data_IF_336967907726
#
_entry.id   IF_336967907726
#
_cell.length_a   1.000
_cell.length_b   1.000
_cell.length_c   1.000
_cell.angle_alpha   90.00
_cell.angle_beta   90.00
_cell.angle_gamma   90.00
#
_symmetry.space_group_name_H-M   'P 1'
#
loop_
_entity.id
_entity.type
_entity.pdbx_description
1 polymer ?
#
# COMPACT_ATOMS: atom_id res chain seq x y z
N UNK A 1 -41.59 34.63 32.97
CA UNK A 1 -42.38 35.38 32.51
C UNK A 1 -43.28 35.12 31.10
N UNK A 2 -44.43 34.43 31.29
CA UNK A 2 -45.41 34.58 31.26
C UNK A 2 -45.66 34.12 30.00
N UNK A 3 -47.21 33.16 29.80
CA UNK A 3 -48.17 33.22 30.12
C UNK A 3 -48.73 32.49 28.65
N UNK A 4 -49.46 31.74 28.89
CA UNK A 4 -51.22 32.03 28.33
C UNK A 4 -52.09 31.98 27.03
N UNK A 5 -52.31 31.35 26.40
CA UNK A 5 -53.78 31.56 27.13
C UNK A 5 -54.20 30.32 25.93
N UNK A 6 -55.66 28.92 26.27
CA UNK A 6 -56.74 28.99 25.90
C UNK A 6 -57.37 29.39 24.69
N UNK A 7 -58.22 28.68 23.93
CA UNK A 7 -59.51 27.88 24.47
C UNK A 7 -60.25 27.16 23.40
N UNK A 8 -60.72 26.16 23.89
CA UNK A 8 -62.34 25.47 23.87
C UNK A 8 -63.27 25.77 22.31
N UNK A 9 -63.89 24.85 21.82
CA UNK A 9 -64.96 23.98 22.35
C UNK A 9 -65.73 23.76 21.39
N UNK A 10 -66.18 22.43 21.84
CA UNK A 10 -67.56 21.93 21.54
C UNK A 10 -68.45 21.32 20.96
N UNK A 11 -69.16 20.06 20.97
CA UNK A 11 -70.08 19.79 21.05
C UNK A 11 -70.56 18.75 19.69
N UNK A 12 -71.29 17.72 19.91
CA UNK A 12 -72.06 16.90 19.05
C UNK A 12 -73.89 17.76 19.42
N UNK A 13 -74.50 16.77 18.74
CA UNK A 13 -75.11 15.75 18.73
C UNK A 13 -76.02 14.90 17.25
N UNK A 14 -76.52 14.22 17.50
CA UNK A 14 -76.78 13.11 17.07
C UNK A 14 -78.03 13.54 15.58
N UNK A 15 -78.25 12.01 15.07
CA UNK A 15 -79.57 11.62 15.07
C UNK A 15 -79.79 10.31 13.67
N UNK A 16 -80.56 9.07 14.57
CA UNK A 16 -80.81 7.84 14.20
C UNK A 16 -81.03 7.93 13.14
N UNK A 17 -81.25 6.17 12.01
CA UNK A 17 -81.63 5.59 10.80
C UNK A 17 -81.18 4.33 10.83
N UNK A 18 -82.42 3.76 11.37
CA UNK A 18 -82.48 2.17 11.18
C UNK A 18 -82.61 1.50 9.68
N UNK A 19 -81.81 0.68 9.50
CA UNK A 19 -82.42 -0.54 8.88
C UNK A 19 -81.96 -1.94 8.18
N UNK A 20 -81.75 -2.64 8.27
CA UNK A 20 -82.40 -4.25 7.81
C UNK A 20 -80.95 -4.84 7.49
N UNK A 21 -80.99 -6.10 7.64
CA UNK A 21 -80.04 -7.13 8.36
C UNK A 21 -79.83 -8.02 6.59
N UNK A 22 -78.65 -8.52 6.58
CA UNK A 22 -78.78 -9.46 5.36
C UNK A 22 -77.53 -10.33 5.53
N UNK A 23 -77.16 -11.35 5.46
CA UNK A 23 -76.72 -12.12 5.92
C UNK A 23 -75.40 -12.86 5.89
N UNK A 24 -74.14 -12.66 6.87
CA UNK A 24 -73.14 -13.55 6.64
C UNK A 24 -72.11 -13.68 5.39
N UNK A 25 -71.15 -12.68 5.10
CA UNK A 25 -70.12 -13.03 4.06
C UNK A 25 -68.79 -13.46 5.01
N UNK A 26 -68.86 -12.90 6.57
CA UNK A 26 -67.58 -13.05 7.28
C UNK A 26 -66.95 -14.82 7.37
N UNK A 27 -67.73 -15.36 6.84
CA UNK A 27 -67.01 -16.69 6.90
C UNK A 27 -66.09 -17.46 6.23
N UNK A 28 -66.34 -17.08 4.67
CA UNK A 28 -65.28 -17.40 3.76
C UNK A 28 -64.74 -16.46 3.63
N UNK A 29 -64.45 -15.24 4.17
CA UNK A 29 -62.89 -14.26 4.52
C UNK A 29 -62.30 -14.52 5.47
N UNK A 30 -62.37 -15.32 6.62
CA UNK A 30 -62.10 -15.50 7.59
C UNK A 30 -60.99 -17.23 7.27
N UNK A 31 -61.56 -18.21 6.30
CA UNK A 31 -61.31 -19.17 5.98
C UNK A 31 -60.28 -19.01 5.02
N UNK A 32 -60.34 -18.13 4.19
CA UNK A 32 -59.06 -17.61 3.07
C UNK A 32 -57.92 -17.54 3.56
N UNK A 33 -58.34 -16.19 4.53
CA UNK A 33 -57.36 -15.93 5.68
C UNK A 33 -56.37 -16.31 6.49
N UNK A 34 -56.54 -17.08 7.04
CA UNK A 34 -56.52 -18.81 8.02
C UNK A 34 -55.64 -19.52 7.06
N UNK A 35 -56.21 -19.81 6.08
CA UNK A 35 -55.34 -20.84 4.74
C UNK A 35 -54.43 -20.00 4.68
N UNK A 36 -54.13 -19.08 3.88
CA UNK A 36 -52.86 -18.54 3.54
C UNK A 36 -51.52 -17.87 4.38
N UNK A 37 -52.13 -17.71 5.91
CA UNK A 37 -51.36 -17.87 7.14
C UNK A 37 -51.14 -18.96 7.54
N UNK A 38 -52.00 -20.55 7.29
CA UNK A 38 -51.42 -21.21 7.54
C UNK A 38 -50.46 -21.87 6.52
N UNK A 39 -50.83 -21.42 5.10
CA UNK A 39 -49.79 -21.97 4.21
C UNK A 39 -48.57 -21.06 3.88
N UNK A 40 -48.41 -19.66 4.62
CA UNK A 40 -47.12 -19.09 4.86
C UNK A 40 -46.17 -19.44 5.99
N UNK A 41 -47.36 -19.87 7.16
CA UNK A 41 -46.49 -20.66 8.20
C UNK A 41 -45.67 -22.08 8.01
N UNK A 42 -46.48 -23.09 7.30
CA UNK A 42 -45.92 -24.18 7.06
C UNK A 42 -44.66 -23.74 5.96
N UNK A 43 -44.56 -22.89 4.64
CA UNK A 43 -43.66 -22.72 4.15
C UNK A 43 -42.08 -22.28 4.95
N UNK A 44 -42.53 -21.50 6.00
CA UNK A 44 -41.17 -21.03 6.44
C UNK A 44 -40.34 -22.52 7.22
N UNK A 45 -41.07 -23.26 7.97
CA UNK A 45 -40.30 -24.25 8.29
C UNK A 45 -40.01 -25.20 7.47
N UNK A 46 -40.50 -25.53 6.54
CA UNK A 46 -39.50 -26.48 5.24
C UNK A 46 -38.32 -26.28 4.74
N UNK A 47 -38.57 -25.10 4.24
CA UNK A 47 -37.26 -23.76 4.01
C UNK A 47 -36.40 -23.64 5.20
N UNK A 48 -36.81 -23.43 6.33
CA UNK A 48 -35.55 -23.64 7.10
C UNK A 48 -34.61 -25.26 7.43
N UNK A 49 -35.57 -25.77 7.17
CA UNK A 49 -34.59 -27.34 7.20
C UNK A 49 -33.94 -27.29 6.10
N UNK A 50 -34.43 -27.13 4.95
CA UNK A 50 -33.98 -27.28 3.70
C UNK A 50 -32.34 -26.49 3.85
N UNK A 51 -32.09 -24.90 4.17
CA UNK A 51 -31.41 -24.12 4.86
C UNK A 51 -30.45 -24.96 5.26
N UNK A 52 -30.37 -25.19 6.54
CA UNK A 52 -29.96 -25.73 7.64
C UNK A 52 -29.00 -26.98 6.99
N UNK A 53 -29.90 -27.80 6.28
CA UNK A 53 -28.96 -29.13 5.71
C UNK A 53 -27.59 -28.54 4.58
N UNK A 54 -28.58 -27.54 3.74
CA UNK A 54 -27.36 -26.84 2.99
C UNK A 54 -26.55 -25.98 3.32
N UNK A 55 -26.67 -25.60 4.76
CA UNK A 55 -25.65 -24.85 4.79
C UNK A 55 -24.45 -26.06 5.97
N UNK A 56 -25.15 -27.10 6.82
CA UNK A 56 -24.78 -28.17 6.93
C UNK A 56 -23.38 -28.86 5.65
N UNK A 57 -24.19 -29.04 4.44
CA UNK A 57 -23.25 -29.54 3.97
C UNK A 57 -22.35 -29.06 3.25
N UNK A 58 -22.37 -27.69 3.14
CA UNK A 58 -21.49 -26.64 2.77
C UNK A 58 -20.58 -26.19 4.06
N UNK A 59 -20.49 -26.60 4.58
CA UNK A 59 -20.00 -26.02 5.71
C UNK A 59 -19.83 -24.47 6.04
N UNK A 60 -21.05 -23.79 5.43
CA UNK A 60 -21.21 -22.50 5.45
C UNK A 60 -22.30 -21.49 6.96
N UNK A 61 -22.54 -20.45 6.70
CA UNK A 61 -23.25 -20.07 7.59
C UNK A 61 -24.81 -19.92 7.13
N UNK A 62 -25.67 -20.36 7.82
CA UNK A 62 -26.98 -20.79 7.26
C UNK A 62 -27.76 -19.32 6.77
N UNK A 63 -27.27 -18.41 7.28
CA UNK A 63 -27.52 -16.64 7.12
C UNK A 63 -27.30 -16.34 6.08
N UNK A 64 -26.41 -17.18 4.86
CA UNK A 64 -26.11 -16.76 3.47
C UNK A 64 -27.66 -17.25 2.33
N UNK A 65 -28.38 -17.94 3.17
CA UNK A 65 -28.51 -18.87 2.53
C UNK A 65 -30.66 -18.00 2.27
N UNK A 66 -31.06 -17.12 3.48
CA UNK A 66 -32.50 -16.98 3.64
C UNK A 66 -33.58 -16.45 2.76
N UNK A 67 -32.53 -15.23 1.99
CA UNK A 67 -33.22 -14.76 0.93
C UNK A 67 -33.30 -15.05 -0.32
N UNK A 68 -32.11 -15.88 -0.60
CA UNK A 68 -32.26 -17.09 -1.75
C UNK A 68 -33.58 -17.50 -1.72
N UNK A 69 -33.40 -18.80 -0.67
CA UNK A 69 -34.18 -20.03 -0.52
C UNK A 69 -35.85 -19.39 -1.10
N UNK A 70 -36.29 -17.82 -0.16
CA UNK A 70 -37.82 -17.36 -0.40
C UNK A 70 -37.87 -16.99 -2.34
N UNK A 71 -36.68 -16.56 -2.86
CA UNK A 71 -36.74 -16.16 -4.39
C UNK A 71 -36.77 -17.57 -5.23
N UNK A 72 -36.50 -18.45 -4.63
CA UNK A 72 -36.48 -20.23 -5.18
C UNK A 72 -37.51 -20.62 -4.96
N UNK A 73 -38.04 -20.68 -4.12
CA UNK A 73 -39.55 -20.60 -4.16
C UNK A 73 -40.88 -20.46 -4.39
N UNK A 74 -40.15 -18.97 -4.63
CA UNK A 74 -41.27 -18.15 -5.15
C UNK A 74 -41.14 -18.72 -7.06
N UNK A 75 -40.07 -18.23 -7.37
CA UNK A 75 -39.90 -18.73 -8.91
C UNK A 75 -40.31 -20.17 -8.96
N UNK A 76 -40.23 -20.90 -8.17
CA UNK A 76 -40.93 -22.63 -8.46
C UNK A 76 -42.28 -22.54 -8.83
N UNK A 77 -42.92 -21.70 -7.55
CA UNK A 77 -44.64 -21.52 -7.49
C UNK A 77 -44.89 -20.83 -8.52
N UNK A 78 -44.68 -19.89 -9.00
CA UNK A 78 -45.21 -18.57 -9.65
C UNK A 78 -44.85 -18.45 -11.14
N UNK A 79 -43.70 -19.04 -11.15
CA UNK A 79 -42.55 -19.10 -12.82
C UNK A 79 -41.84 -17.85 -12.97
N UNK A 80 -42.44 -16.83 -12.02
CA UNK A 80 -41.74 -14.94 -11.91
C UNK A 80 -40.41 -15.32 -11.98
N UNK A 81 -39.67 -14.23 -12.50
CA UNK A 81 -38.25 -13.93 -12.95
C UNK A 81 -37.96 -12.76 -11.19
N UNK A 82 -37.02 -13.09 -10.73
CA UNK A 82 -36.68 -12.42 -9.27
C UNK A 82 -36.52 -11.03 -10.26
N UNK A 83 -37.20 -9.98 -8.90
CA UNK A 83 -37.08 -8.69 -9.14
C UNK A 83 -35.52 -8.18 -9.08
N UNK A 84 -34.90 -6.99 -9.39
CA UNK A 84 -33.70 -6.22 -9.16
C UNK A 84 -33.28 -6.32 -7.82
N UNK A 85 -34.22 -5.83 -6.84
CA UNK A 85 -33.81 -5.86 -5.59
C UNK A 85 -33.89 -7.33 -4.87
N UNK A 86 -34.36 -8.13 -5.29
CA UNK A 86 -33.85 -9.76 -5.25
C UNK A 86 -32.86 -9.62 -4.97
N UNK A 87 -32.45 -9.49 -6.53
CA UNK A 87 -30.83 -10.05 -7.34
C UNK A 87 -29.97 -9.22 -6.27
N UNK A 88 -30.57 -7.94 -6.13
CA UNK A 88 -29.43 -7.34 -5.20
C UNK A 88 -29.02 -7.53 -3.59
N UNK A 89 -30.51 -8.33 -3.07
CA UNK A 89 -30.21 -9.08 -2.10
C UNK A 89 -28.88 -10.14 -1.75
N UNK A 90 -29.32 -10.82 -3.04
CA UNK A 90 -28.43 -12.05 -3.60
C UNK A 90 -26.84 -11.43 -3.59
N UNK A 91 -26.75 -10.07 -4.25
CA UNK A 91 -25.16 -9.49 -4.46
C UNK A 91 -24.67 -9.25 -2.58
N UNK A 92 -25.46 -8.44 -1.86
CA UNK A 92 -25.33 -8.33 0.02
C UNK A 92 -24.55 -9.57 0.08
N UNK A 93 -25.44 -10.44 -0.21
CA UNK A 93 -24.98 -12.25 0.92
C UNK A 93 -23.93 -12.51 -0.03
N UNK A 94 -23.52 -12.31 -1.02
CA UNK A 94 -22.13 -12.32 -1.88
C UNK A 94 -21.46 -11.96 -1.15
N UNK A 95 -21.03 -10.10 -0.86
CA UNK A 95 -20.66 -9.50 0.24
C UNK A 95 -20.38 -9.90 1.48
N UNK A 96 -21.16 -10.22 2.03
CA UNK A 96 -21.23 -10.80 3.34
C UNK A 96 -20.62 -11.93 3.28
N UNK A 97 -20.55 -13.04 2.56
CA UNK A 97 -19.64 -14.44 2.58
C UNK A 97 -18.21 -14.08 2.27
N UNK A 98 -17.66 -13.00 1.78
CA UNK A 98 -16.66 -12.56 1.78
C UNK A 98 -16.11 -11.77 3.22
N UNK A 99 -16.73 -11.13 3.34
CA UNK A 99 -16.73 -10.49 4.74
C UNK A 99 -16.27 -11.60 6.01
N UNK A 100 -16.87 -12.54 5.80
CA UNK A 100 -16.69 -14.10 6.61
C UNK A 100 -15.81 -15.02 6.67
N UNK A 101 -15.02 -14.03 5.81
CA UNK A 101 -13.79 -15.82 4.93
C UNK A 101 -14.44 -16.51 4.54
N UNK A 102 -15.76 -16.91 3.69
CA UNK A 102 -16.31 -17.86 3.23
C UNK A 102 -15.73 -17.95 1.29
N UNK A 103 -15.19 -18.90 1.06
CA UNK A 103 -14.68 -18.70 -0.56
C UNK A 103 -15.46 -18.66 -1.43
N UNK A 104 -15.38 -18.19 -2.65
CA UNK A 104 -16.49 -17.99 -3.95
C UNK A 104 -17.14 -19.00 -4.31
N UNK A 105 -16.32 -20.52 -3.89
CA UNK A 105 -16.62 -21.77 -4.31
C UNK A 105 -17.61 -22.37 -3.67
N UNK A 106 -17.52 -22.79 -2.36
CA UNK A 106 -18.11 -22.59 -1.23
C UNK A 106 -19.60 -22.04 -0.96
N UNK A 107 -19.34 -20.94 -1.41
CA UNK A 107 -20.75 -19.80 -1.66
C UNK A 107 -21.52 -20.49 -2.92
N UNK A 108 -21.02 -20.51 -3.76
CA UNK A 108 -21.60 -21.13 -4.78
C UNK A 108 -22.48 -22.63 -4.65
N UNK A 109 -21.56 -23.82 -3.97
CA UNK A 109 -21.53 -25.13 -3.79
C UNK A 109 -23.00 -24.89 -3.07
N UNK A 110 -22.98 -23.68 -1.74
CA UNK A 110 -24.01 -23.67 -0.98
C UNK A 110 -25.14 -23.38 -1.34
N UNK A 111 -25.29 -22.45 -2.59
CA UNK A 111 -26.41 -21.99 -3.54
C UNK A 111 -26.70 -23.08 -4.43
N UNK A 112 -25.58 -24.03 -4.88
CA UNK A 112 -26.47 -25.09 -6.09
C UNK A 112 -27.19 -26.21 -4.92
N UNK A 113 -26.65 -26.38 -3.56
CA UNK A 113 -27.09 -27.63 -2.68
C UNK A 113 -28.37 -26.83 -2.24
N UNK A 114 -28.52 -25.75 -1.84
CA UNK A 114 -29.73 -25.18 -1.14
C UNK A 114 -30.78 -25.17 -2.49
N UNK A 115 -30.51 -24.98 -3.86
CA UNK A 115 -31.51 -25.07 -4.88
C UNK A 115 -32.10 -26.79 -5.32
N UNK A 116 -30.98 -27.47 -5.51
CA UNK A 116 -31.33 -28.84 -5.44
C UNK A 116 -32.22 -29.26 -4.48
N UNK A 117 -31.94 -29.48 -2.80
CA UNK A 117 -32.64 -29.99 -1.78
C UNK A 117 -33.95 -29.39 -1.83
N UNK A 118 -34.15 -27.76 -2.21
CA UNK A 118 -35.49 -27.21 -2.25
C UNK A 118 -36.18 -27.64 -3.52
N UNK A 119 -35.87 -28.11 -4.46
CA UNK A 119 -36.36 -29.17 -5.93
C UNK A 119 -36.79 -30.24 -5.46
N UNK A 120 -36.11 -30.78 -4.58
CA UNK A 120 -36.57 -32.29 -4.07
C UNK A 120 -37.89 -31.79 -2.78
N UNK A 121 -38.11 -31.23 -1.97
CA UNK A 121 -38.85 -30.69 -1.30
C UNK A 121 -40.27 -30.06 -1.75
N UNK A 122 -40.20 -29.58 -2.43
CA UNK A 122 -41.68 -28.84 -3.31
C UNK A 122 -42.69 -29.54 -3.36
N UNK A 123 -44.30 -29.89 -2.64
CA UNK A 123 -44.89 -30.76 -2.49
C UNK A 123 -45.52 -30.38 -4.01
N UNK A 124 -45.92 -29.60 -4.57
CA UNK A 124 -46.61 -29.33 -5.82
C UNK A 124 -46.03 -29.28 -6.72
N UNK A 125 -44.85 -29.91 -7.12
CA UNK A 125 -43.77 -30.50 -8.03
C UNK A 125 -43.82 -31.52 -8.00
N UNK A 126 -43.38 -32.23 -6.74
CA UNK A 126 -42.83 -33.67 -6.38
C UNK A 126 -44.62 -34.31 -7.02
N UNK A 127 -45.18 -34.39 -6.48
CA UNK A 127 -46.71 -34.76 -6.65
C UNK A 127 -47.58 -34.68 -7.77
N UNK A 128 -46.96 -33.69 -8.66
CA UNK A 128 -47.94 -33.23 -9.95
C UNK A 128 -47.74 -34.50 -10.83
N UNK A 129 -48.86 -34.32 -11.80
CA UNK A 129 -48.87 -35.47 -12.70
C UNK A 129 -48.90 -34.67 -14.16
N UNK A 130 -48.77 -33.46 -13.76
CA UNK A 130 -48.22 -32.27 -15.19
C UNK A 130 -47.24 -31.94 -15.55
N UNK A 131 -46.70 -33.16 -16.63
CA UNK A 131 -45.42 -32.63 -17.08
C UNK A 131 -44.71 -30.75 -17.47
N UNK A 132 -46.14 -29.99 -17.92
CA UNK A 132 -45.76 -28.98 -18.50
C UNK A 132 -45.63 -27.80 -17.47
N UNK A 133 -46.12 -28.00 -16.19
CA UNK A 133 -46.27 -27.63 -14.74
C UNK A 133 -44.56 -27.93 -14.27
N UNK A 134 -44.08 -29.09 -14.29
CA UNK A 134 -43.20 -29.54 -13.72
C UNK A 134 -41.73 -28.80 -15.16
N UNK A 135 -42.08 -29.08 -16.13
CA UNK A 135 -41.06 -28.31 -16.95
C UNK A 135 -40.98 -26.59 -16.47
N UNK A 136 -41.84 -26.07 -16.63
CA UNK A 136 -42.13 -24.82 -16.38
C UNK A 136 -41.65 -23.88 -15.12
N UNK A 137 -41.63 -24.81 -14.41
CA UNK A 137 -41.00 -24.65 -12.54
C UNK A 137 -39.59 -24.90 -12.76
N UNK A 138 -39.08 -25.94 -13.14
CA UNK A 138 -37.62 -26.19 -13.52
C UNK A 138 -37.08 -24.98 -14.26
N UNK A 139 -37.32 -24.60 -15.28
CA UNK A 139 -36.77 -23.55 -16.06
C UNK A 139 -36.88 -22.34 -15.56
N UNK A 140 -37.86 -21.90 -14.49
CA UNK A 140 -37.98 -20.96 -14.21
C UNK A 140 -36.66 -20.92 -12.54
N UNK A 141 -36.95 -21.76 -11.88
CA UNK A 141 -35.51 -22.67 -10.69
C UNK A 141 -33.82 -22.25 -11.57
N UNK A 142 -34.01 -23.10 -12.54
CA UNK A 142 -32.46 -23.08 -13.52
C UNK A 142 -32.45 -21.90 -13.87
N UNK A 143 -33.30 -20.01 -14.27
CA UNK A 143 -33.16 -19.18 -14.68
C UNK A 143 -32.94 -18.67 -13.25
N UNK A 144 -33.37 -18.25 -12.17
CA UNK A 144 -32.87 -17.85 -10.80
C UNK A 144 -31.52 -18.54 -10.33
N UNK A 145 -31.45 -19.82 -10.41
CA UNK A 145 -29.58 -20.39 -10.10
C UNK A 145 -28.75 -19.24 -10.78
N UNK A 146 -28.89 -19.55 -11.69
CA UNK A 146 -28.28 -18.83 -13.02
C UNK A 146 -27.70 -17.14 -12.40
N UNK A 147 -28.98 -16.58 -12.53
CA UNK A 147 -29.38 -15.13 -12.66
C UNK A 147 -28.60 -14.59 -10.70
N UNK A 148 -28.84 -15.44 -9.41
CA UNK A 148 -28.33 -15.26 -8.37
C UNK A 148 -26.95 -15.98 -8.11
N UNK A 149 -26.66 -16.68 -8.66
CA UNK A 149 -24.93 -17.57 -8.50
C UNK A 149 -24.33 -16.22 -9.61
N UNK A 150 -24.55 -15.55 -10.27
CA UNK A 150 -23.79 -14.51 -10.83
C UNK A 150 -23.74 -13.36 -10.55
N UNK A 151 -25.03 -12.88 -9.47
CA UNK A 151 -24.76 -11.47 -8.75
C UNK A 151 -24.13 -12.16 -7.47
N UNK A 152 -24.20 -13.20 -6.80
CA UNK A 152 -23.57 -13.85 -5.61
C UNK A 152 -21.94 -13.58 -5.76
N UNK A 153 -21.35 -14.18 -6.81
CA UNK A 153 -20.32 -14.18 -6.74
C UNK A 153 -19.78 -12.90 -7.44
N UNK A 154 -20.11 -12.16 -8.39
CA UNK A 154 -19.77 -10.56 -8.33
C UNK A 154 -19.84 -9.54 -7.27
N UNK A 155 -21.01 -10.16 -6.58
CA UNK A 155 -21.01 -9.57 -5.04
C UNK A 155 -19.42 -9.55 -4.08
N UNK A 156 -19.37 -11.09 -4.09
CA UNK A 156 -17.90 -11.48 -3.01
C UNK A 156 -17.04 -11.30 -3.65
N UNK A 157 -16.84 -11.00 -5.24
CA UNK A 157 -15.37 -10.65 -6.06
C UNK A 157 -15.47 -9.06 -5.91
N UNK A 158 -16.16 -8.66 -5.75
CA UNK A 158 -16.30 -6.78 -5.76
C UNK A 158 -15.65 -6.65 -3.60
N UNK A 159 -16.50 -7.35 -2.92
CA UNK A 159 -16.02 -6.94 -1.47
C UNK A 159 -14.42 -7.84 -1.23
N UNK A 160 -14.26 -8.18 -1.98
CA UNK A 160 -12.53 -9.24 -1.80
C UNK A 160 -11.80 -8.20 -2.57
N UNK A 161 -11.87 -7.50 -3.63
CA UNK A 161 -11.02 -6.48 -4.29
C UNK A 161 -11.20 -5.12 -3.64
N UNK A 162 -12.61 -4.67 -2.33
CA UNK A 162 -12.48 -3.60 -1.44
C UNK A 162 -11.66 -4.24 -0.24
N UNK A 163 -11.81 -5.10 0.52
CA UNK A 163 -11.03 -5.03 1.68
C UNK A 163 -9.47 -5.47 1.13
N UNK A 164 -9.06 -5.66 -0.20
CA UNK A 164 -7.43 -6.07 -0.77
C UNK A 164 -7.31 -4.42 -0.64
N UNK A 165 -8.48 -3.51 -0.92
CA UNK A 165 -7.68 -1.80 -1.34
C UNK A 165 -7.66 -1.41 -0.18
N UNK A 166 -8.41 -1.81 0.94
CA UNK A 166 -8.35 -1.11 2.66
C UNK A 166 -7.16 -1.23 3.45
N UNK A 167 -7.00 -3.01 2.77
CA UNK A 167 -5.48 -3.50 3.46
C UNK A 167 -4.36 -2.70 3.03
N UNK A 168 -4.35 -2.42 1.90
CA UNK A 168 -3.33 -1.51 1.01
C UNK A 168 -2.96 -0.26 1.43
N UNK A 169 -4.25 0.32 1.25
CA UNK A 169 -4.16 1.53 1.98
C UNK A 169 -3.78 1.96 3.08
N UNK A 170 -4.93 1.11 4.26
CA UNK A 170 -4.13 1.01 5.36
C UNK A 170 -2.68 0.57 5.91
N UNK A 171 -2.10 -0.14 4.83
CA UNK A 171 -0.37 -0.30 4.87
C UNK A 171 0.40 0.70 4.66
N UNK A 172 -0.25 1.44 3.43
CA UNK A 172 0.80 2.60 2.91
C UNK A 172 0.37 3.29 4.16
N UNK A 173 -0.44 4.11 4.44
CA UNK A 173 -0.82 5.38 5.21
C UNK A 173 0.03 4.83 6.57
N UNK A 174 0.01 3.59 7.07
CA UNK A 174 0.93 3.22 8.31
C UNK A 174 2.77 3.51 7.82
N UNK A 175 3.14 3.10 6.71
CA UNK A 175 4.34 3.27 6.10
C UNK A 175 3.88 4.89 6.45
N UNK A 176 3.90 5.94 6.08
CA UNK A 176 3.80 7.20 5.78
C UNK A 176 3.97 7.55 7.03
N UNK A 177 2.78 7.36 7.75
CA UNK A 177 2.81 7.90 9.52
C UNK A 177 4.36 7.22 10.32
N UNK A 178 4.86 6.22 9.74
CA UNK A 178 5.79 5.34 10.40
C UNK A 178 7.05 6.56 10.19
N UNK A 179 7.25 6.93 8.81
CA UNK A 179 8.49 7.38 8.09
C UNK A 179 8.60 8.76 8.81
N UNK A 180 7.55 9.43 8.57
CA UNK A 180 7.21 10.70 9.04
C UNK A 180 7.97 11.18 10.45
N UNK A 181 7.33 9.98 11.31
CA UNK A 181 7.91 10.23 12.48
C UNK A 181 7.33 11.65 13.76
N UNK A 182 6.25 12.01 13.00
CA UNK A 182 5.48 13.13 13.65
C UNK A 182 3.70 12.60 14.20
N UNK A 183 3.98 11.38 13.98
CA UNK A 183 2.66 10.93 14.70
C UNK A 183 2.71 10.13 15.85
N UNK A 184 1.62 10.22 16.81
CA UNK A 184 1.64 9.56 18.55
C UNK A 184 2.03 8.27 18.25
N UNK A 185 3.22 7.77 18.99
CA UNK A 185 3.86 7.00 19.05
C UNK A 185 2.81 5.74 19.56
N UNK A 186 2.15 5.79 20.73
CA UNK A 186 0.69 4.55 21.38
C UNK A 186 0.34 4.62 19.95
N UNK A 187 -0.19 4.93 18.78
CA UNK A 187 -1.23 4.57 17.66
C UNK A 187 -0.41 4.53 16.80
N UNK A 188 1.07 4.42 16.53
CA UNK A 188 1.88 3.39 15.56
C UNK A 188 2.08 2.38 16.02
N UNK A 189 1.89 2.00 17.56
CA UNK A 189 2.42 0.72 18.11
C UNK A 189 1.04 -0.02 18.23
N UNK A 190 -0.01 0.15 18.14
CA UNK A 190 -1.61 -0.38 17.83
C UNK A 190 -1.60 -0.97 16.47
N UNK A 191 -1.04 0.28 15.56
CA UNK A 191 -1.23 -0.35 14.38
C UNK A 191 -0.12 -1.14 13.36
N UNK A 192 1.44 -1.43 14.47
CA UNK A 192 2.23 -1.71 13.92
C UNK A 192 2.32 -3.56 14.07
N UNK A 193 1.36 -3.97 15.26
CA UNK A 193 0.55 -5.32 15.64
C UNK A 193 0.44 -6.08 14.25
N UNK A 194 -0.66 -5.60 13.38
CA UNK A 194 -1.07 -6.30 12.70
C UNK A 194 0.15 -6.49 11.31
N UNK A 195 0.75 -6.07 11.01
CA UNK A 195 2.29 -5.90 10.49
C UNK A 195 3.36 -6.98 10.72
N UNK A 196 3.30 -7.22 12.39
CA UNK A 196 4.34 -8.37 12.47
C UNK A 196 5.39 -7.22 13.41
N UNK A 197 5.58 -5.91 13.56
CA UNK A 197 5.97 -5.18 13.36
C UNK A 197 6.56 -5.07 15.39
N UNK A 198 7.45 -5.23 16.10
CA UNK A 198 7.60 -4.88 17.39
C UNK A 198 8.64 -3.50 17.47
N UNK A 199 7.67 -2.25 17.26
CA UNK A 199 8.22 -0.70 17.40
C UNK A 199 9.39 -0.75 18.47
N UNK A 200 9.31 -1.40 20.00
CA UNK A 200 10.40 -1.10 20.64
C UNK A 200 11.60 -2.26 20.32
N UNK A 201 11.49 -2.74 19.36
CA UNK A 201 13.71 -3.51 18.69
C UNK A 201 13.86 -1.87 18.06
N UNK A 202 15.13 -2.16 17.96
CA UNK A 202 16.12 -1.53 16.92
C UNK A 202 15.76 -1.79 15.31
N UNK A 203 15.57 -0.77 14.70
CA UNK A 203 15.46 -1.27 13.52
C UNK A 203 16.18 -0.28 12.58
N UNK A 204 17.15 -0.83 11.40
CA UNK A 204 17.20 0.37 10.16
C UNK A 204 16.22 -0.08 8.96
N UNK A 205 16.72 1.20 8.49
CA UNK A 205 16.11 1.60 7.22
C UNK A 205 16.98 1.27 6.00
N UNK A 206 16.73 0.79 4.78
CA UNK A 206 17.73 1.14 3.73
C UNK A 206 16.42 1.20 2.21
N UNK A 207 17.32 1.63 1.96
CA UNK A 207 16.25 2.37 0.57
C UNK A 207 16.91 2.31 -0.84
N UNK A 208 16.44 1.83 -1.88
CA UNK A 208 16.39 1.26 -3.27
C UNK A 208 15.99 2.50 -4.07
N UNK A 209 16.56 2.85 -4.94
CA UNK A 209 15.91 3.68 -5.98
C UNK A 209 16.92 2.54 -7.77
N UNK A 210 15.98 3.43 -8.71
CA UNK A 210 16.80 2.81 -9.66
C UNK A 210 17.37 3.93 -10.61
N UNK A 211 18.51 3.62 -10.87
CA UNK A 211 19.31 4.68 -11.34
C UNK A 211 18.95 5.18 -12.93
N UNK A 212 18.04 4.12 -13.58
CA UNK A 212 17.15 4.72 -14.73
C UNK A 212 15.95 4.73 -14.09
N UNK A 213 14.68 5.63 -14.85
CA UNK A 213 13.72 5.43 -14.82
C UNK A 213 12.68 4.39 -15.49
N UNK A 214 13.07 3.61 -15.71
CA UNK A 214 12.54 2.10 -16.40
C UNK A 214 12.12 0.88 -15.69
N UNK A 215 12.86 1.32 -14.26
CA UNK A 215 11.99 -0.08 -13.17
C UNK A 215 11.14 0.24 -12.97
N UNK A 216 10.30 -0.76 -12.53
CA UNK A 216 8.98 -0.55 -11.99
C UNK A 216 9.82 -1.27 -9.84
N UNK A 217 9.24 -0.26 -9.02
CA UNK A 217 9.55 -0.41 -7.92
C UNK A 217 8.35 -1.32 -7.22
N UNK A 218 7.04 -1.14 -7.61
CA UNK A 218 6.20 -2.64 -7.02
C UNK A 218 6.60 -3.48 -7.64
N UNK A 219 7.09 -4.08 -8.69
CA UNK A 219 7.82 -5.44 -9.04
C UNK A 219 9.13 -5.20 -8.34
N UNK A 220 9.63 -4.35 -7.86
CA UNK A 220 10.80 -4.54 -6.86
C UNK A 220 11.24 -5.02 -5.16
N UNK A 221 9.34 -4.28 -4.96
CA UNK A 221 8.90 -4.91 -3.84
C UNK A 221 8.31 -5.98 -3.46
N UNK A 222 7.40 -6.85 -4.61
CA UNK A 222 7.55 -8.42 -4.48
C UNK A 222 8.44 -9.34 -4.37
N UNK A 223 9.69 -8.87 -4.97
CA UNK A 223 10.76 -9.69 -5.36
C UNK A 223 11.21 -9.82 -3.85
N UNK A 224 11.79 -8.59 -3.01
CA UNK A 224 12.16 -8.40 -2.67
C UNK A 224 11.81 -8.70 -0.87
N UNK A 225 10.43 -8.98 -1.03
CA UNK A 225 9.74 -8.79 0.12
C UNK A 225 9.99 -10.55 0.30
N UNK A 226 9.36 -11.11 -0.52
CA UNK A 226 9.56 -12.97 -0.92
C UNK A 226 11.18 -13.11 -0.74
N UNK A 227 11.96 -12.59 -1.16
CA UNK A 227 13.32 -12.84 -0.90
C UNK A 227 13.79 -12.56 0.97
N UNK A 228 13.12 -11.72 1.22
CA UNK A 228 13.64 -11.38 3.02
C UNK A 228 13.09 -12.40 3.45
N UNK A 229 11.84 -12.53 3.54
CA UNK A 229 10.53 -13.59 4.30
C UNK A 229 11.27 -15.23 4.16
N UNK A 230 12.13 -15.17 2.94
CA UNK A 230 12.73 -16.59 2.67
C UNK A 230 13.14 -16.91 3.16
N UNK A 231 14.58 -15.89 3.59
CA UNK A 231 15.95 -15.83 4.37
C UNK A 231 16.06 -15.57 5.50
N UNK A 232 15.09 -14.38 6.02
CA UNK A 232 15.37 -13.77 7.61
C UNK A 232 13.66 -14.22 8.46
N UNK A 233 13.09 -14.34 7.76
CA UNK A 233 11.07 -14.48 8.30
C UNK A 233 10.60 -13.54 8.15
N UNK A 234 9.27 -13.49 8.21
CA UNK A 234 8.92 -12.20 8.36
C UNK A 234 7.95 -11.53 9.74
N UNK A 235 8.86 -11.52 10.66
CA UNK A 235 9.23 -10.68 12.01
C UNK A 235 9.86 -9.54 11.93
N UNK A 236 9.18 -8.61 12.47
CA UNK A 236 9.99 -7.18 12.38
C UNK A 236 10.50 -6.51 10.84
N UNK A 237 9.92 -7.26 10.05
CA UNK A 237 10.34 -6.58 8.69
C UNK A 237 9.21 -6.30 7.79
N UNK A 238 9.43 -5.02 6.75
CA UNK A 238 8.64 -4.30 6.39
C UNK A 238 9.31 -3.84 4.94
N UNK A 239 8.25 -4.47 3.65
CA UNK A 239 8.72 -4.12 2.75
C UNK A 239 7.53 -3.23 1.71
N UNK A 240 8.12 -1.61 1.69
CA UNK A 240 6.75 -0.82 0.96
C UNK A 240 7.49 -0.13 -0.40
N UNK A 241 7.06 0.73 -0.92
CA UNK A 241 7.17 1.83 -1.89
C UNK A 241 6.39 2.43 -1.14
N UNK A 242 7.34 3.70 -1.48
CA UNK A 242 7.56 4.94 -1.03
C UNK A 242 8.08 6.14 -2.05
N UNK A 243 7.39 7.12 -2.60
CA UNK A 243 8.21 8.19 -3.26
C UNK A 243 9.32 7.95 -4.75
N UNK A 244 8.92 6.26 -5.06
CA UNK A 244 9.41 5.95 -6.00
C UNK A 244 10.54 5.18 -5.91
N UNK A 245 10.50 4.80 -3.80
CA UNK A 245 11.73 4.63 -3.47
C UNK A 245 11.31 2.92 -3.23
N UNK A 246 12.10 1.94 -3.38
CA UNK A 246 12.01 0.56 -2.19
C UNK A 246 12.18 0.72 -0.61
N UNK A 247 11.30 1.25 -0.23
CA UNK A 247 11.54 0.87 1.64
C UNK A 247 11.71 -0.28 1.77
N UNK A 248 13.08 -0.68 2.74
CA UNK A 248 12.90 -1.97 3.59
C UNK A 248 13.50 -1.75 4.98
N UNK A 249 12.27 -1.94 5.84
CA UNK A 249 12.70 -2.08 7.10
C UNK A 249 13.19 -3.45 7.61
N UNK A 250 14.19 -3.56 8.27
CA UNK A 250 14.43 -5.08 9.15
C UNK A 250 15.07 -4.26 10.53
N UNK A 251 14.94 -5.41 11.36
CA UNK A 251 15.85 -6.01 12.81
C UNK A 251 16.98 -4.97 12.75
N UNK A 252 17.49 -4.58 13.65
CA UNK A 252 19.13 -3.86 13.79
C UNK A 252 19.89 -4.76 13.65
N UNK A 253 19.25 -6.37 14.63
CA UNK A 253 20.35 -7.43 14.72
C UNK A 253 19.09 -8.27 13.63
N UNK A 254 20.05 -8.42 12.25
CA UNK A 254 19.11 -9.40 11.10
C UNK A 254 20.16 -10.59 11.40
N UNK A 255 19.36 -11.67 11.63
CA UNK A 255 19.40 -13.24 11.63
C UNK A 255 19.11 -13.68 10.44
N UNK A 256 20.27 -14.61 9.81
CA UNK A 256 19.57 -15.03 8.47
C UNK A 256 19.44 -16.80 9.06
N UNK A 257 18.22 -17.03 9.17
CA UNK A 257 17.32 -18.04 9.68
C UNK A 257 18.12 -19.71 8.74
N UNK A 258 18.59 -19.36 7.66
CA UNK A 258 19.19 -20.56 7.16
C UNK A 258 20.55 -20.82 7.54
N UNK A 259 21.20 -19.64 8.05
CA UNK A 259 22.64 -20.38 8.16
C UNK A 259 23.03 -19.91 9.69
N UNK A 260 22.04 -19.81 10.56
CA UNK A 260 21.74 -19.22 11.31
C UNK A 260 23.20 -17.99 11.30
N UNK A 261 23.09 -17.30 11.10
CA UNK A 261 24.37 -15.97 11.82
C UNK A 261 23.58 -14.53 11.52
N UNK A 262 24.69 -13.84 11.81
CA UNK A 262 24.20 -12.66 11.92
C UNK A 262 24.29 -11.86 10.22
N UNK A 263 23.42 -10.70 9.59
CA UNK A 263 23.36 -10.42 8.95
C UNK A 263 24.53 -8.79 9.30
N UNK A 264 25.29 -8.72 8.52
CA UNK A 264 25.93 -7.50 9.27
C UNK A 264 25.50 -6.23 8.20
N UNK A 265 25.23 -6.84 6.69
CA UNK A 265 24.74 -5.82 5.60
C UNK A 265 23.29 -6.11 4.46
N UNK A 266 22.49 -5.92 5.46
CA UNK A 266 20.91 -6.00 4.86
C UNK A 266 20.78 -5.04 3.49
N UNK A 267 21.74 -4.04 3.34
CA UNK A 267 21.83 -3.33 1.43
C UNK A 267 22.13 -3.85 0.88
N UNK A 268 23.53 -4.29 1.43
CA UNK A 268 24.27 -5.15 0.22
C UNK A 268 23.17 -6.59 -0.42
N UNK A 269 22.32 -7.16 0.98
CA UNK A 269 22.26 -8.35 0.57
C UNK A 269 20.73 -7.71 -0.90
N UNK A 270 19.97 -6.52 -0.06
CA UNK A 270 18.96 -6.25 -1.19
C UNK A 270 19.74 -5.36 -2.79
N UNK A 271 20.68 -4.75 -2.44
CA UNK A 271 20.93 -4.71 -3.76
C UNK A 271 21.58 -6.22 -5.02
N UNK A 272 22.23 -6.83 -3.99
CA UNK A 272 22.64 -8.53 -4.74
C UNK A 272 20.82 -8.96 -5.38
N UNK A 273 20.01 -8.60 -4.63
CA UNK A 273 18.93 -9.84 -5.26
C UNK A 273 18.57 -8.56 -6.45
N UNK A 274 17.71 -7.13 -6.03
CA UNK A 274 17.53 -6.53 -7.17
C UNK A 274 18.27 -6.53 -8.24
N UNK A 275 19.67 -6.99 -8.61
CA UNK A 275 20.44 -7.23 -9.61
C UNK A 275 20.26 -8.65 -10.21
N UNK A 276 19.90 -9.57 -9.49
CA UNK A 276 19.55 -10.61 -9.96
C UNK A 276 18.23 -11.02 -10.55
N UNK A 277 17.04 -9.75 -10.17
CA UNK A 277 15.93 -9.96 -10.24
C UNK A 277 15.49 -9.26 -11.79
N UNK A 278 16.78 -7.81 -12.14
CA UNK A 278 16.19 -7.28 -13.23
C UNK A 278 18.03 -6.83 -13.70
N UNK A 279 18.44 -7.16 -14.26
CA UNK A 279 19.35 -7.63 -14.89
C UNK A 279 19.60 -6.22 -16.04
N UNK A 280 19.08 -5.49 -16.27
CA UNK A 280 18.72 -4.72 -17.07
C UNK A 280 18.80 -3.32 -16.39
N UNK A 281 18.11 -2.91 -15.48
CA UNK A 281 18.64 -1.61 -13.81
C UNK A 281 19.31 -1.90 -13.25
N UNK A 282 19.99 -1.12 -13.17
CA UNK A 282 21.26 -0.70 -11.68
C UNK A 282 20.18 0.07 -10.77
N UNK A 283 20.43 -0.70 -9.55
CA UNK A 283 19.81 -0.11 -8.79
C UNK A 283 20.89 0.97 -7.54
N UNK A 284 20.62 1.49 -6.80
CA UNK A 284 21.16 2.23 -5.82
C UNK A 284 20.80 2.06 -4.63
N UNK A 285 21.41 1.23 -3.71
CA UNK A 285 21.12 1.02 -2.40
C UNK A 285 21.61 2.33 -1.17
N UNK A 286 20.76 2.94 -0.37
CA UNK A 286 21.48 3.15 0.67
C UNK A 286 20.76 2.79 2.09
N UNK A 287 21.48 3.05 3.08
CA UNK A 287 21.07 2.30 4.08
C UNK A 287 21.20 3.24 5.31
N UNK A 288 20.17 3.89 5.98
CA UNK A 288 20.27 4.38 7.89
C UNK A 288 21.40 3.36 8.84
N UNK A 289 21.50 4.13 9.75
CA UNK A 289 21.76 3.66 11.31
C UNK A 289 20.33 2.53 11.51
N UNK A 290 20.36 1.74 12.52
CA UNK A 290 19.61 1.33 13.40
C UNK A 290 19.35 1.78 14.42
N UNK A 291 17.99 2.23 15.02
CA UNK A 291 17.67 2.92 16.14
C UNK A 291 16.46 2.30 16.57
N UNK A 292 16.35 2.51 18.28
CA UNK A 292 15.12 1.16 18.60
C UNK A 292 14.07 2.88 18.73
N UNK A 293 12.77 2.04 18.33
CA UNK A 293 11.54 3.23 18.40
C UNK A 293 10.70 3.61 17.09
N UNK A 294 10.29 3.97 17.15
CA UNK A 294 9.24 4.23 16.01
C UNK A 294 9.73 5.53 14.92
N UNK A 295 10.52 6.53 16.67
CA UNK A 295 11.32 8.11 15.98
C UNK A 295 12.81 7.60 15.34
N UNK A 296 12.87 6.36 16.17
CA UNK A 296 14.58 5.51 15.50
C UNK A 296 14.35 4.99 14.16
N UNK A 297 12.88 4.97 13.30
CA UNK A 297 12.65 4.41 12.28
C UNK A 297 12.88 5.78 11.39
N UNK A 298 12.33 6.79 11.74
CA UNK A 298 11.62 7.35 11.04
C UNK A 298 13.16 8.01 11.07
N UNK A 299 14.34 8.08 11.77
CA UNK A 299 15.34 8.98 11.94
C UNK A 299 16.21 7.66 10.48
N UNK A 300 16.30 7.00 10.72
CA UNK A 300 16.50 5.78 9.83
C UNK A 300 16.79 6.12 8.70
N UNK A 301 15.57 6.12 8.42
CA UNK A 301 14.65 6.57 6.63
C UNK A 301 15.13 7.81 6.02
N UNK A 302 15.12 8.60 7.30
CA UNK A 302 15.67 10.44 6.73
C UNK A 302 17.21 10.27 6.55
N UNK A 303 18.01 9.27 7.33
CA UNK A 303 19.54 8.84 7.33
C UNK A 303 19.77 8.31 6.03
N UNK A 304 19.25 7.69 5.09
CA UNK A 304 19.11 6.73 4.22
C UNK A 304 18.89 7.39 2.93
N UNK A 305 17.83 8.40 2.97
CA UNK A 305 17.37 9.38 2.12
C UNK A 305 18.34 10.54 1.89
N UNK A 306 18.81 11.30 2.99
CA UNK A 306 19.83 11.70 2.25
C UNK A 306 21.26 11.55 2.24
N UNK A 307 21.55 9.90 2.33
CA UNK A 307 22.71 9.13 2.09
C UNK A 307 22.32 9.41 0.87
N UNK A 308 21.00 8.59 -0.07
CA UNK A 308 21.11 8.11 -1.66
C UNK A 308 21.27 9.74 -2.15
N UNK A 309 20.22 10.75 -1.85
CA UNK A 309 20.48 11.83 -2.55
C UNK A 309 21.98 12.76 -2.07
N UNK A 310 22.98 12.09 -1.39
CA UNK A 310 24.73 12.99 -1.64
C UNK A 310 25.02 11.97 -2.59
N UNK A 311 24.70 10.37 -2.66
CA UNK A 311 25.59 9.37 -3.33
C UNK A 311 25.48 10.24 -4.90
N UNK A 312 23.91 10.32 -5.01
CA UNK A 312 23.50 10.53 -6.56
C UNK A 312 24.27 12.27 -6.77
N UNK A 313 24.67 13.38 -5.82
CA UNK A 313 25.26 14.56 -6.23
C UNK A 313 26.74 14.57 -6.09
N UNK A 314 27.13 13.61 -5.34
CA UNK A 314 28.49 13.21 -5.67
C UNK A 314 28.90 12.43 -6.12
N UNK A 315 28.29 11.89 -7.69
CA UNK A 315 28.30 10.99 -8.52
C UNK A 315 29.22 9.43 -8.05
N UNK A 316 28.51 8.98 -6.04
CA UNK A 316 29.73 8.18 -5.91
C UNK A 316 29.44 6.88 -6.86
N UNK A 317 30.36 6.00 -6.95
CA UNK A 317 30.72 4.78 -8.19
C UNK A 317 29.88 3.96 -7.19
N UNK A 318 29.96 3.78 -6.31
CA UNK A 318 29.33 2.20 -4.97
C UNK A 318 27.32 2.26 -5.36
N UNK A 319 27.44 1.07 -5.56
CA UNK A 319 25.94 1.06 -5.53
C UNK A 319 24.98 1.10 -4.13
N UNK A 320 26.12 0.37 -3.40
CA UNK A 320 25.56 0.61 -2.14
C UNK A 320 26.16 0.93 -0.96
N UNK A 321 25.54 2.32 -0.01
CA UNK A 321 26.25 3.20 0.34
C UNK A 321 25.33 3.50 1.70
N UNK A 322 26.51 3.30 2.95
CA UNK A 322 25.88 3.37 4.25
C UNK A 322 26.09 5.25 4.94
N UNK A 323 24.44 5.59 5.09
CA UNK A 323 25.35 7.11 5.79
C UNK A 323 25.87 7.50 7.12
N UNK A 324 26.42 6.17 7.57
CA UNK A 324 27.35 6.41 8.19
C UNK A 324 28.72 7.20 7.51
N UNK A 325 29.04 6.31 6.30
CA UNK A 325 30.48 6.59 6.03
C UNK A 325 30.18 8.16 5.04
N UNK A 326 29.43 8.95 5.02
CA UNK A 326 28.78 10.29 4.54
C UNK A 326 28.40 11.63 5.52
N UNK A 327 28.68 11.05 6.91
CA UNK A 327 28.39 11.81 8.17
C UNK A 327 29.28 13.09 7.95
N UNK A 328 30.78 13.14 7.06
CA UNK A 328 31.60 14.09 6.86
C UNK A 328 30.87 15.20 5.97
N UNK A 329 30.19 14.85 4.85
CA UNK A 329 29.13 15.21 3.64
C UNK A 329 28.27 15.80 4.13
N UNK A 330 27.51 15.02 5.43
CA UNK A 330 26.71 15.70 5.92
C UNK A 330 26.50 17.42 6.82
N UNK A 331 28.32 16.99 7.69
CA UNK A 331 28.37 18.24 8.41
C UNK A 331 28.33 19.32 7.29
N UNK A 332 29.07 19.03 6.42
CA UNK A 332 29.63 20.32 5.19
C UNK A 332 28.17 21.01 4.80
N UNK A 333 27.12 19.88 4.39
CA UNK A 333 25.97 20.71 3.94
C UNK A 333 25.12 21.08 4.98
N UNK A 334 25.59 21.09 6.45
CA UNK A 334 24.25 21.44 7.36
C UNK A 334 24.19 22.91 7.12
N UNK A 335 24.88 23.92 7.04
CA UNK A 335 25.09 25.31 6.75
C UNK A 335 25.46 25.47 5.43
N UNK A 336 23.90 25.98 4.44
CA UNK A 336 24.21 26.19 3.43
C UNK A 336 25.14 27.28 2.83
N UNK A 337 24.45 28.32 3.81
CA UNK A 337 25.23 29.46 3.25
C UNK A 337 26.70 29.76 3.52
N UNK A 338 27.32 29.18 4.79
CA UNK A 338 28.53 29.08 4.51
C UNK A 338 29.56 28.26 3.70
N UNK A 339 28.32 27.23 3.56
CA UNK A 339 29.46 25.87 1.98
C UNK A 339 29.07 27.16 0.75
N UNK A 340 28.10 28.02 0.38
CA UNK A 340 28.27 28.65 -0.75
C UNK A 340 28.71 30.00 -0.42
N UNK A 341 29.50 30.46 0.46
CA UNK A 341 30.34 31.60 0.17
C UNK A 341 32.08 30.98 0.72
N UNK A 342 32.27 29.66 1.05
CA UNK A 342 33.30 28.78 1.22
C UNK A 342 34.04 28.41 -0.30
N UNK A 343 32.82 28.13 -1.27
CA UNK A 343 33.18 27.75 -2.52
C UNK A 343 32.98 28.81 -3.69
N UNK A 344 32.39 30.47 -3.27
CA UNK A 344 32.20 31.41 -3.97
C UNK A 344 33.96 31.76 -3.56
N UNK A 345 34.18 32.32 -2.69
CA UNK A 345 35.67 32.84 -1.92
C UNK A 345 36.92 32.28 -2.39
N UNK A 346 36.48 30.78 -2.58
CA UNK A 346 37.87 29.69 -2.92
C UNK A 346 37.72 29.44 -4.71
N UNK A 347 36.45 28.97 -4.86
CA UNK A 347 36.90 28.26 -7.03
C UNK A 347 35.78 29.43 -7.55
N UNK A 348 35.07 30.51 -6.87
CA UNK A 348 34.53 31.57 -7.83
C UNK A 348 35.36 31.97 -8.85
N UNK A 349 36.87 32.78 -8.54
CA UNK A 349 38.08 33.23 -9.84
C UNK A 349 38.79 31.74 -10.70
N UNK A 350 37.87 30.83 -10.45
CA UNK A 350 38.01 29.70 -11.85
C UNK A 350 37.26 29.82 -12.41
N UNK A 351 36.22 30.52 -12.53
CA UNK A 351 35.09 31.13 -13.76
C UNK A 351 35.67 32.29 -14.64
N UNK A 352 37.15 32.74 -14.33
CA UNK A 352 37.44 33.89 -14.83
C UNK A 352 38.72 32.80 -16.21
N UNK A 353 38.76 31.69 -16.19
CA UNK A 353 39.32 31.03 -16.74
C UNK A 353 38.90 30.42 -18.42
N UNK A 354 39.57 30.72 -19.41
CA UNK A 354 38.93 30.29 -21.02
C UNK A 354 38.49 29.56 -21.00
N UNK A 355 38.80 28.35 -20.16
CA UNK A 355 37.78 27.19 -20.37
C UNK A 355 36.51 27.14 -19.30
N UNK A 356 36.41 28.22 -18.35
CA UNK A 356 35.28 28.01 -17.55
C UNK A 356 36.05 27.01 -16.47
N UNK A 357 35.23 27.10 -15.03
CA UNK A 357 35.57 26.72 -13.94
C UNK A 357 35.57 25.05 -14.09
N UNK A 358 34.61 24.31 -14.93
CA UNK A 358 34.37 22.75 -14.41
C UNK A 358 36.14 21.82 -14.96
N UNK A 359 37.06 22.23 -15.97
CA UNK A 359 38.17 21.75 -16.31
C UNK A 359 38.95 21.55 -14.92
N UNK A 360 38.89 23.01 -14.12
CA UNK A 360 40.08 22.81 -13.26
C UNK A 360 39.64 22.45 -12.24
N UNK A 361 38.36 22.69 -11.86
CA UNK A 361 37.24 21.63 -10.67
C UNK A 361 37.66 20.13 -10.66
N UNK A 362 36.85 19.46 -11.96
CA UNK A 362 37.52 17.95 -11.97
C UNK A 362 38.97 17.52 -12.02
N UNK A 363 40.13 18.73 -12.54
CA UNK A 363 41.14 18.70 -12.03
C UNK A 363 41.78 18.37 -10.69
N UNK A 364 41.06 19.23 -9.90
CA UNK A 364 41.15 19.49 -8.37
C UNK A 364 40.65 18.07 -7.91
N UNK A 365 39.06 17.58 -8.16
CA UNK A 365 38.86 16.57 -7.59
C UNK A 365 39.52 14.69 -7.84
N UNK A 366 39.86 15.16 -8.87
CA UNK A 366 41.05 14.21 -9.22
C UNK A 366 42.14 14.18 -8.50
N UNK A 367 42.56 15.31 -8.37
CA UNK A 367 43.90 15.51 -7.38
C UNK A 367 43.51 14.95 -6.33
N UNK A 368 42.87 15.55 -5.64
CA UNK A 368 42.29 15.20 -4.31
C UNK A 368 41.82 13.43 -3.95
N UNK A 369 41.05 13.42 -5.06
CA UNK A 369 41.12 11.53 -4.90
C UNK A 369 42.18 10.61 -4.93
N UNK A 370 43.07 11.31 -5.85
CA UNK A 370 44.49 10.66 -6.22
C UNK A 370 45.38 10.62 -4.86
N UNK A 371 45.23 11.30 -3.66
CA UNK A 371 46.21 11.57 -2.90
C UNK A 371 47.25 13.11 -3.15
N UNK A 372 46.91 13.53 -3.69
CA UNK A 372 47.70 14.72 -4.14
C UNK A 372 48.64 14.43 -4.71
N UNK A 373 48.75 13.40 -5.85
CA UNK A 373 49.74 12.41 -6.81
C UNK A 373 49.46 13.09 -8.03
N UNK A 374 50.13 13.94 -8.38
CA UNK A 374 50.03 13.98 -10.15
C UNK A 374 49.77 13.43 -11.08
N UNK A 375 50.64 12.27 -10.90
CA UNK A 375 50.88 10.89 -11.95
C UNK A 375 49.36 10.35 -11.87
N UNK A 376 49.50 9.69 -10.49
CA UNK A 376 47.83 9.37 -10.43
C UNK A 376 46.49 9.89 -11.12
N UNK A 377 46.69 11.40 -10.74
CA UNK A 377 45.57 12.12 -11.28
C UNK A 377 45.78 12.39 -13.03
N UNK A 378 47.04 12.34 -13.96
CA UNK A 378 46.62 12.19 -14.71
C UNK A 378 46.32 10.82 -15.23
N UNK A 379 46.55 9.83 -14.79
CA UNK A 379 46.18 8.63 -14.95
C UNK A 379 44.86 8.61 -15.02
N UNK A 380 44.13 8.87 -14.07
CA UNK A 380 42.75 8.94 -13.49
C UNK A 380 41.96 9.59 -14.61
N UNK A 381 42.76 11.07 -15.46
CA UNK A 381 41.95 11.98 -16.02
C UNK A 381 42.02 11.59 -17.62
N UNK A 382 43.01 10.42 -17.84
CA UNK A 382 43.55 10.61 -19.04
C UNK A 382 44.15 11.86 -19.80
N UNK A 383 44.96 12.78 -19.26
CA UNK A 383 45.62 13.79 -19.52
C UNK A 383 47.01 13.13 -19.27
N UNK A 384 47.77 14.25 -20.02
CA UNK A 384 49.24 14.18 -19.49
C UNK A 384 49.69 15.00 -18.34
N UNK A 385 50.73 14.16 -17.42
CA UNK A 385 51.12 15.01 -16.01
C UNK A 385 51.68 16.31 -16.11
N UNK A 386 51.89 16.83 -17.37
CA UNK A 386 52.46 18.08 -17.85
C UNK A 386 50.96 19.58 -18.12
N UNK A 387 50.08 18.39 -18.30
CA UNK A 387 48.72 19.37 -18.46
C UNK A 387 48.23 19.38 -16.95
N UNK A 388 48.35 18.52 -15.97
CA UNK A 388 47.78 18.30 -14.48
C UNK A 388 48.54 20.17 -13.98
N UNK A 389 49.68 19.36 -13.76
CA UNK A 389 50.61 20.57 -13.39
C UNK A 389 50.26 22.02 -13.90
N UNK A 390 50.04 22.28 -15.02
CA UNK A 390 49.71 23.30 -15.43
C UNK A 390 48.41 23.83 -15.22
N UNK A 391 47.07 22.60 -14.88
CA UNK A 391 45.55 23.28 -14.26
C UNK A 391 46.20 23.40 -12.63
N UNK A 392 46.84 22.56 -12.04
CA UNK A 392 47.17 23.55 -10.59
C UNK A 392 48.05 24.29 -10.28
N UNK A 393 49.29 24.60 -11.24
CA UNK A 393 49.98 26.36 -11.68
C UNK A 393 48.51 27.52 -11.44
N UNK A 394 47.74 27.25 -12.51
CA UNK A 394 46.46 27.82 -13.06
C UNK A 394 45.51 28.49 -11.48
N UNK A 395 44.89 27.39 -11.18
CA UNK A 395 44.29 27.32 -9.91
C UNK A 395 45.04 28.48 -8.98
N UNK A 396 46.19 27.46 -8.54
CA UNK A 396 46.93 28.61 -7.59
C UNK A 396 47.27 29.83 -8.06
N UNK A 397 46.95 30.81 -9.48
CA UNK A 397 47.40 31.84 -9.97
C UNK A 397 45.71 32.47 -9.87
N UNK A 398 44.84 32.16 -10.12
CA UNK A 398 43.34 32.36 -10.03
C UNK A 398 42.54 32.75 -8.69
N UNK A 399 43.35 31.97 -7.88
CA UNK A 399 42.83 31.17 -6.39
C UNK A 399 43.26 31.88 -5.18
N UNK A 400 44.56 31.94 -5.43
CA UNK A 400 45.83 32.69 -4.67
C UNK A 400 46.11 31.31 -3.88
N UNK A 401 45.55 30.30 -3.75
CA UNK A 401 45.57 29.02 -2.80
C UNK A 401 46.32 27.88 -3.65
N UNK A 402 47.28 27.29 -2.72
CA UNK A 402 48.28 26.78 -3.07
C UNK A 402 47.89 24.74 -3.26
N UNK A 403 47.12 23.82 -4.06
CA UNK A 403 46.84 22.84 -3.90
C UNK A 403 47.63 21.75 -3.63
N UNK A 404 49.31 21.91 -3.60
CA UNK A 404 50.00 21.10 -3.13
C UNK A 404 50.64 21.62 -1.52
N UNK A 405 50.28 22.98 -1.36
CA UNK A 405 49.98 23.27 0.32
C UNK A 405 49.97 22.31 1.51
N UNK A 406 50.11 21.31 1.79
CA UNK A 406 49.20 20.93 2.85
C UNK A 406 48.47 21.93 3.72
N UNK A 407 48.79 22.98 4.19
CA UNK A 407 47.91 24.16 4.86
C UNK A 407 46.37 24.86 4.53
N UNK A 408 46.77 25.00 3.56
CA UNK A 408 45.99 25.49 2.23
C UNK A 408 44.69 24.20 1.84
N UNK A 409 45.68 22.69 1.70
CA UNK A 409 44.77 22.20 0.94
C UNK A 409 43.52 21.25 1.69
N UNK A 410 43.00 21.51 2.93
CA UNK A 410 42.14 21.34 3.59
C UNK A 410 41.07 22.20 2.91
N UNK A 411 40.85 23.84 2.83
CA UNK A 411 40.42 24.43 3.11
C UNK A 411 39.87 24.15 1.33
N UNK A 412 40.67 24.19 0.53
CA UNK A 412 40.42 23.77 -1.26
C UNK A 412 39.34 22.55 -1.37
N UNK A 413 39.97 21.67 -0.72
CA UNK A 413 39.39 20.14 -0.49
C UNK A 413 37.92 20.02 -0.22
N UNK A 414 37.00 20.99 0.73
CA UNK A 414 36.19 21.34 1.28
C UNK A 414 35.45 21.74 0.37
N UNK A 415 36.01 23.22 -0.48
CA UNK A 415 35.24 23.69 -0.84
C UNK A 415 35.00 23.42 -2.60
N UNK A 416 35.65 21.85 -2.71
CA UNK A 416 35.89 21.10 -3.90
C UNK A 416 34.18 19.89 -3.48
N UNK A 417 34.34 20.00 -2.78
CA UNK A 417 33.51 18.91 -1.99
C UNK A 417 31.84 19.84 -1.93
N UNK A 418 32.10 21.05 -1.49
CA UNK A 418 31.40 21.98 -1.42
C UNK A 418 30.63 22.25 -2.85
N UNK A 419 31.33 22.23 -3.65
CA UNK A 419 31.16 22.45 -5.57
C UNK A 419 30.10 21.61 -6.02
N UNK A 420 30.49 20.24 -5.64
CA UNK A 420 29.86 18.95 -5.84
C UNK A 420 28.48 19.02 -5.13
N UNK A 421 28.58 18.92 -3.72
CA UNK A 421 26.96 19.28 -3.08
C UNK A 421 25.92 20.64 -3.18
N UNK A 422 26.64 21.41 -4.21
CA UNK A 422 25.89 22.89 -5.26
C UNK A 422 25.59 22.53 -6.06
N UNK A 423 25.93 21.27 -7.02
CA UNK A 423 26.29 21.35 -8.22
C UNK A 423 27.13 22.06 -8.68
N UNK A 424 27.62 22.88 -8.53
CA UNK A 424 28.38 24.00 -8.92
C UNK A 424 29.94 23.26 -9.81
N UNK A 425 29.82 23.78 -11.06
CA UNK A 425 29.52 25.13 -11.75
C UNK A 425 28.42 24.86 -12.91
N UNK A 426 27.84 23.74 -12.76
CA UNK A 426 26.56 23.53 -13.63
C UNK A 426 25.24 24.24 -13.43
N UNK A 427 24.87 24.35 -11.66
CA UNK A 427 24.33 25.44 -11.12
C UNK A 427 24.55 26.99 -11.03
N UNK A 428 24.33 27.69 -10.76
CA UNK A 428 24.49 29.21 -10.25
C UNK A 428 24.30 29.07 -9.09
N UNK A 429 25.25 29.43 -8.44
CA UNK A 429 25.59 29.79 -6.69
C UNK A 429 24.56 30.87 -6.63
N UNK A 430 23.76 30.46 -5.27
CA UNK A 430 22.68 31.44 -4.59
C UNK A 430 23.52 33.08 -4.32
N UNK A 431 22.76 34.14 -5.22
CA UNK A 431 22.96 35.17 -5.16
C UNK A 431 23.41 36.04 -3.01
N UNK A 432 24.42 35.99 -2.73
CA UNK A 432 24.98 36.62 -1.58
C UNK A 432 23.79 37.26 -1.23
N UNK A 433 22.73 37.88 -0.75
CA UNK A 433 22.44 38.91 -0.15
C UNK A 433 23.25 39.16 0.97
N UNK A 434 23.91 40.42 0.17
CA UNK A 434 24.75 41.15 1.39
C UNK A 434 23.76 41.72 2.27
N UNK A 435 23.84 41.26 3.57
CA UNK A 435 23.05 42.72 4.41
C UNK A 435 24.05 43.45 5.29
#
# INVERSE_FOLDING_TARGET
MISDDLGRGAQAPPIDGEGVAGPSDGNAQKQLVDGDAQRVAGSDEWLAVVARTAAADANTPIELLREYLSILADAALSGRRPEKRELESVRRLGRRAAEQGVDANQAVDLYLSAAWRLWQEIPTIVRSRDREKVRAAADAVLRVINDAVEVLVEGHQAARRQMIRQEESARREFVDDLLRGDTDVSRLVERAEPFGLDLGRSHQVSLAAPVRSSASVDKAVVVMERAIVERFGDRDVLIASKDDLLVMLVPGELRDVVSDTDVTDPAGFAHSRLRQSARHDRWQVAAGRAYPGAYGIARSYEEAREALLLARRLHLEDDVVQARDLLMFRVLGRDQAALVDLVHALLGPLTRSRGGAAPLLNTLEAYFAAGAVATETARRLHISVRTVTYRLAKVKSLTGTDPADPAQRLALHMAVVGARLLDWPTSELPRQMLS
#
